data_IF_215527169408
#
_entry.id   IF_215527169408
#
_cell.length_a   1.000
_cell.length_b   1.000
_cell.length_c   1.000
_cell.angle_alpha   90.00
_cell.angle_beta   90.00
_cell.angle_gamma   90.00
#
_symmetry.space_group_name_H-M   'P 1'
#
loop_
_entity.id
_entity.type
_entity.pdbx_description
1 polymer ?
#
# COMPACT_ATOMS: atom_id res chain seq x y z
N UNK A 1 32.75 -41.47 36.08
CA UNK A 1 34.02 -41.95 35.76
C UNK A 1 34.09 -42.35 34.77
N UNK A 2 33.96 -42.67 33.70
CA UNK A 2 33.76 -43.52 32.57
C UNK A 2 35.12 -44.63 32.57
N UNK A 3 35.53 -45.48 32.33
CA UNK A 3 36.41 -45.93 32.19
C UNK A 3 36.47 -45.56 30.89
N UNK A 4 37.83 -45.28 30.56
CA UNK A 4 38.55 -45.45 29.10
C UNK A 4 38.72 -46.89 28.24
N UNK A 5 38.26 -46.89 26.85
CA UNK A 5 38.70 -48.24 26.61
C UNK A 5 40.04 -48.94 26.50
N UNK A 6 41.04 -48.21 26.83
CA UNK A 6 42.18 -48.92 27.35
C UNK A 6 42.16 -49.29 29.10
N UNK A 7 41.30 -48.74 29.25
CA UNK A 7 41.21 -49.03 30.79
C UNK A 7 40.57 -50.47 30.85
N UNK A 8 39.97 -50.90 30.51
CA UNK A 8 38.65 -51.75 30.52
C UNK A 8 39.70 -53.10 29.48
N UNK A 9 40.59 -52.79 28.77
CA UNK A 9 41.67 -53.73 28.09
C UNK A 9 42.34 -53.84 29.30
N UNK A 10 42.89 -53.78 30.05
CA UNK A 10 43.84 -53.68 30.91
C UNK A 10 43.10 -54.71 32.42
N UNK A 11 41.94 -54.32 32.38
CA UNK A 11 41.50 -55.80 33.62
C UNK A 11 41.86 -56.97 32.90
N UNK A 12 42.30 -57.58 33.79
CA UNK A 12 42.31 -59.10 34.45
C UNK A 12 41.27 -59.69 35.05
N UNK A 13 40.62 -60.89 34.56
CA UNK A 13 39.80 -61.81 35.50
C UNK A 13 40.70 -62.82 36.01
N UNK A 14 40.28 -63.32 37.30
CA UNK A 14 41.51 -64.50 37.98
C UNK A 14 40.44 -65.68 37.13
N UNK A 15 41.31 -66.65 36.51
CA UNK A 15 40.73 -68.20 36.27
C UNK A 15 40.33 -68.80 37.47
N UNK A 16 38.88 -69.54 37.36
CA UNK A 16 38.31 -69.70 38.28
C UNK A 16 39.39 -71.50 38.54
N UNK A 17 39.83 -72.04 39.55
CA UNK A 17 40.91 -73.06 39.67
C UNK A 17 39.76 -74.43 39.94
N UNK A 18 38.60 -73.96 39.86
CA UNK A 18 38.35 -75.72 40.77
C UNK A 18 37.02 -75.97 39.98
N UNK A 19 36.43 -77.07 40.03
CA UNK A 19 35.61 -77.64 38.76
C UNK A 19 34.36 -77.57 39.32
N UNK A 20 34.13 -76.73 40.65
CA UNK A 20 32.62 -76.60 40.93
C UNK A 20 32.47 -75.46 41.25
N UNK A 21 33.61 -74.20 40.67
CA UNK A 21 32.83 -72.87 40.90
C UNK A 21 32.55 -72.48 39.56
N UNK A 22 31.40 -71.54 39.41
CA UNK A 22 30.89 -71.19 38.21
C UNK A 22 31.83 -69.75 37.92
N UNK A 23 32.56 -70.07 37.00
CA UNK A 23 33.02 -68.91 36.20
C UNK A 23 32.86 -68.67 34.86
N UNK A 24 32.80 -67.41 34.64
CA UNK A 24 32.47 -67.28 33.55
C UNK A 24 33.71 -67.70 32.35
N UNK A 25 33.09 -68.32 30.75
CA UNK A 25 34.06 -68.83 30.37
C UNK A 25 35.23 -68.09 29.61
N UNK A 26 36.43 -68.30 29.70
CA UNK A 26 37.02 -66.96 29.20
C UNK A 26 37.14 -66.21 27.59
N UNK A 27 36.51 -67.08 26.90
CA UNK A 27 36.72 -67.13 25.40
C UNK A 27 35.06 -66.21 25.88
N UNK A 28 34.13 -66.77 26.06
CA UNK A 28 32.82 -65.65 26.55
C UNK A 28 33.17 -64.22 26.60
N UNK A 29 34.00 -64.21 27.48
CA UNK A 29 33.93 -62.45 28.22
C UNK A 29 34.91 -62.11 27.24
N UNK A 30 35.84 -62.52 26.60
CA UNK A 30 36.64 -61.87 25.34
C UNK A 30 35.45 -61.35 24.29
N UNK A 31 35.33 -62.48 23.75
CA UNK A 31 34.31 -61.82 22.68
C UNK A 31 33.23 -60.93 23.11
N UNK A 32 32.72 -60.66 24.00
CA UNK A 32 31.85 -59.44 24.78
C UNK A 32 33.08 -58.42 25.06
N UNK A 33 33.59 -58.44 25.45
CA UNK A 33 34.57 -57.36 25.42
C UNK A 33 35.31 -56.59 23.64
N UNK A 34 36.00 -57.70 22.78
CA UNK A 34 35.51 -57.26 21.47
C UNK A 34 34.03 -56.44 21.05
N UNK A 35 33.00 -57.08 21.30
CA UNK A 35 31.66 -56.92 21.08
C UNK A 35 31.37 -54.96 21.81
N UNK A 36 32.12 -54.80 23.21
CA UNK A 36 32.15 -53.85 23.27
C UNK A 36 32.80 -52.62 23.49
N UNK A 37 34.37 -53.03 23.20
CA UNK A 37 34.91 -52.44 21.95
C UNK A 37 34.08 -51.68 21.21
N UNK A 38 33.32 -52.66 20.40
CA UNK A 38 33.15 -52.29 18.75
C UNK A 38 31.66 -51.36 19.13
N UNK A 39 30.76 -51.41 19.96
CA UNK A 39 29.79 -50.72 20.11
C UNK A 39 30.25 -49.52 21.02
N UNK A 40 31.26 -48.97 21.66
CA UNK A 40 31.78 -47.99 22.30
C UNK A 40 32.69 -47.04 21.48
N UNK A 41 33.30 -47.68 20.39
CA UNK A 41 33.78 -46.92 19.10
C UNK A 41 32.96 -46.23 18.83
N UNK A 42 32.10 -46.89 18.27
CA UNK A 42 30.40 -46.70 17.43
C UNK A 42 30.06 -45.73 18.04
N UNK A 43 29.78 -45.01 19.67
CA UNK A 43 28.81 -44.52 20.47
C UNK A 43 30.16 -43.18 20.30
N UNK A 44 31.24 -43.09 20.35
CA UNK A 44 32.13 -42.22 20.49
C UNK A 44 32.13 -41.46 19.16
N UNK A 45 32.06 -42.54 18.21
CA UNK A 45 32.16 -41.77 16.64
C UNK A 45 30.87 -41.05 16.58
N UNK A 46 29.72 -41.41 16.57
CA UNK A 46 28.44 -41.12 16.83
C UNK A 46 28.44 -39.84 17.53
N UNK A 47 29.19 -39.45 18.37
CA UNK A 47 29.15 -38.61 19.54
C UNK A 47 29.47 -37.45 18.78
N UNK A 48 30.91 -38.09 18.52
CA UNK A 48 32.10 -36.79 17.53
C UNK A 48 31.04 -36.01 16.18
N UNK A 49 30.51 -37.35 15.44
CA UNK A 49 29.28 -37.37 14.43
C UNK A 49 27.98 -35.69 14.55
N UNK A 50 27.41 -36.02 15.95
CA UNK A 50 26.46 -35.20 17.05
C UNK A 50 27.47 -33.86 17.15
N UNK A 51 28.36 -33.89 17.61
CA UNK A 51 29.37 -32.79 18.11
C UNK A 51 29.41 -31.83 16.89
N UNK A 52 29.97 -32.66 15.71
CA UNK A 52 29.89 -31.79 14.64
C UNK A 52 28.93 -31.38 13.91
N UNK A 53 27.78 -32.14 13.93
CA UNK A 53 26.50 -31.63 13.12
C UNK A 53 26.25 -30.26 13.82
N UNK A 54 26.53 -30.49 15.30
CA UNK A 54 26.00 -29.66 16.05
C UNK A 54 26.78 -27.56 15.76
N UNK A 55 28.18 -28.05 15.25
CA UNK A 55 28.46 -26.90 14.53
C UNK A 55 27.79 -26.20 12.97
N UNK A 56 27.18 -26.54 11.84
CA UNK A 56 26.02 -26.33 11.06
C UNK A 56 25.03 -25.96 11.92
N UNK A 57 24.17 -26.23 13.37
CA UNK A 57 23.19 -25.75 14.03
C UNK A 57 23.46 -24.75 14.28
N UNK A 58 24.93 -24.10 14.57
CA UNK A 58 25.48 -22.83 15.01
C UNK A 58 25.18 -21.70 14.17
N UNK A 59 25.17 -21.78 12.47
CA UNK A 59 24.83 -21.08 11.80
C UNK A 59 23.50 -20.87 11.18
N UNK A 60 22.36 -21.78 11.81
CA UNK A 60 20.86 -22.44 11.69
C UNK A 60 20.62 -21.18 12.87
N UNK A 61 20.77 -21.41 13.50
CA UNK A 61 20.68 -20.50 14.77
C UNK A 61 21.03 -18.68 14.57
N UNK A 62 22.32 -18.88 14.40
CA UNK A 62 22.44 -17.65 13.76
C UNK A 62 21.71 -16.65 12.93
N UNK A 63 20.88 -17.54 11.66
CA UNK A 63 20.39 -17.22 10.91
C UNK A 63 18.63 -16.80 11.00
N UNK A 64 18.59 -17.99 12.17
CA UNK A 64 16.89 -17.84 12.86
C UNK A 64 17.40 -16.59 13.69
N UNK A 65 18.07 -15.98 13.84
CA UNK A 65 18.26 -14.91 15.19
C UNK A 65 18.41 -13.56 14.47
N UNK A 66 18.91 -13.83 12.94
CA UNK A 66 18.36 -12.39 12.22
C UNK A 66 16.93 -12.53 11.52
N UNK A 67 16.76 -13.74 11.50
CA UNK A 67 15.28 -13.57 10.93
C UNK A 67 14.20 -13.28 11.84
N UNK A 68 14.51 -13.36 13.09
CA UNK A 68 13.59 -13.01 14.50
C UNK A 68 13.71 -11.42 14.86
N UNK A 69 14.89 -11.34 14.72
CA UNK A 69 15.23 -9.45 14.69
C UNK A 69 14.35 -9.11 13.96
N UNK A 70 14.76 -9.42 12.16
CA UNK A 70 13.71 -8.81 11.34
C UNK A 70 12.40 -9.10 11.28
N UNK A 71 11.83 -9.90 11.57
CA UNK A 71 10.40 -10.20 12.35
C UNK A 71 10.00 -9.60 13.17
N UNK A 72 10.65 -9.14 13.98
CA UNK A 72 10.19 -7.92 15.14
C UNK A 72 10.34 -6.55 14.47
N UNK A 73 11.15 -6.29 13.84
CA UNK A 73 11.71 -5.00 13.58
C UNK A 73 10.40 -4.41 12.58
N UNK A 74 10.16 -5.46 11.53
CA UNK A 74 8.82 -5.49 10.44
C UNK A 74 7.49 -5.74 11.29
N UNK A 75 7.10 -5.97 12.21
CA UNK A 75 6.23 -5.99 13.39
C UNK A 75 6.30 -4.67 14.17
N UNK A 76 6.79 -4.03 14.56
CA UNK A 76 7.04 -2.57 15.24
C UNK A 76 6.97 -1.34 13.86
N UNK A 77 7.24 -1.63 12.76
CA UNK A 77 6.84 -1.30 11.63
C UNK A 77 5.39 -1.31 10.96
N UNK A 78 5.02 -2.41 11.05
CA UNK A 78 3.39 -2.48 10.59
C UNK A 78 2.48 -2.10 11.95
N UNK A 79 3.26 -2.04 12.95
CA UNK A 79 2.09 -1.50 14.54
C UNK A 79 2.08 0.01 13.94
N UNK A 80 3.13 0.90 13.89
CA UNK A 80 3.59 2.31 13.39
C UNK A 80 2.20 2.48 12.66
N UNK A 81 2.53 1.98 11.09
CA UNK A 81 1.72 1.93 9.91
C UNK A 81 -0.03 1.86 10.15
N UNK A 82 -0.04 0.88 11.30
CA UNK A 82 -1.42 0.26 11.33
C UNK A 82 -1.82 1.73 12.07
N UNK A 83 -1.30 2.83 13.27
CA UNK A 83 -1.12 3.56 14.04
C UNK A 83 -1.35 4.87 13.22
N UNK A 84 -0.51 5.16 12.24
CA UNK A 84 -0.59 6.34 11.53
C UNK A 84 -1.93 6.12 10.48
N UNK A 85 -1.91 4.61 10.30
CA UNK A 85 -3.75 4.89 9.14
C UNK A 85 -5.05 5.41 10.08
N UNK A 86 -5.02 4.54 11.48
CA UNK A 86 -5.94 5.04 12.20
C UNK A 86 -6.58 6.59 12.48
N UNK A 87 -4.63 7.52 12.60
CA UNK A 87 -4.59 9.07 13.19
C UNK A 87 -5.43 9.52 11.71
N UNK A 88 -4.79 9.17 10.29
CA UNK A 88 -5.16 9.47 9.10
C UNK A 88 -6.77 9.36 8.97
N UNK A 89 -6.98 8.26 9.06
CA UNK A 89 -8.73 8.22 9.16
C UNK A 89 -9.33 9.01 10.22
N UNK A 90 -9.26 9.22 11.03
CA UNK A 90 -9.73 9.93 11.81
C UNK A 90 -9.69 11.27 11.51
N UNK A 91 -8.67 11.62 11.11
CA UNK A 91 -8.53 13.09 10.47
C UNK A 91 -9.56 13.50 9.33
N UNK A 92 -9.68 12.50 8.30
CA UNK A 92 -10.21 12.04 7.33
C UNK A 92 -11.99 12.48 7.56
N UNK A 93 -12.28 11.63 8.43
CA UNK A 93 -13.46 12.01 9.23
C UNK A 93 -13.88 13.01 9.71
N UNK A 94 -12.61 13.78 10.61
CA UNK A 94 -13.35 15.09 11.22
C UNK A 94 -13.27 16.40 9.99
N UNK A 95 -12.28 15.98 8.81
CA UNK A 95 -12.38 17.48 7.96
C UNK A 95 -13.35 16.46 6.78
N UNK A 96 -14.38 15.18 6.68
CA UNK A 96 -15.83 15.37 6.23
C UNK A 96 -16.82 16.05 6.69
N UNK A 97 -16.23 15.83 8.51
CA UNK A 97 -17.78 16.53 9.34
C UNK A 97 -17.66 18.40 8.82
N UNK A 98 -16.10 18.73 8.91
CA UNK A 98 -16.23 20.02 8.76
C UNK A 98 -16.52 20.50 7.31
N UNK A 99 -16.48 19.81 6.25
CA UNK A 99 -17.12 20.49 4.81
C UNK A 99 -18.47 20.26 4.92
N UNK A 100 -18.51 19.21 5.98
CA UNK A 100 -20.44 19.22 5.83
C UNK A 100 -21.22 20.32 6.26
N UNK A 101 -20.31 20.74 7.43
CA UNK A 101 -20.86 22.02 8.45
C UNK A 101 -20.98 22.70 7.89
N UNK A 102 -20.06 23.40 6.89
CA UNK A 102 -19.51 24.58 6.27
C UNK A 102 -21.05 24.50 5.20
N UNK A 103 -21.09 23.34 4.83
CA UNK A 103 -21.69 23.19 3.28
C UNK A 103 -23.42 23.43 3.87
N UNK A 104 -23.70 22.71 4.96
CA UNK A 104 -24.79 23.08 6.08
C UNK A 104 -24.69 24.79 6.21
N UNK A 105 -23.21 25.50 6.38
CA UNK A 105 -24.03 26.73 6.85
C UNK A 105 -24.28 27.66 5.23
N UNK A 106 -23.02 27.48 4.37
CA UNK A 106 -23.17 28.21 2.98
C UNK A 106 -24.66 27.78 2.71
N UNK A 107 -25.58 26.71 2.82
CA UNK A 107 -26.66 26.52 2.23
C UNK A 107 -27.84 27.50 3.27
N UNK A 108 -27.43 27.36 4.27
CA UNK A 108 -28.54 28.03 5.38
C UNK A 108 -28.33 29.92 4.34
N UNK A 109 -26.80 30.35 4.82
CA UNK A 109 -26.77 31.80 4.20
C UNK A 109 -26.98 32.10 2.69
N UNK A 110 -27.15 31.08 1.87
CA UNK A 110 -28.01 31.59 0.49
C UNK A 110 -29.20 31.47 0.66
N UNK A 111 -30.31 30.42 1.19
CA UNK A 111 -31.42 30.61 1.46
C UNK A 111 -31.74 32.06 2.44
N UNK A 112 -30.97 32.29 3.30
CA UNK A 112 -31.55 33.63 3.68
C UNK A 112 -31.02 34.70 3.19
N UNK A 113 -30.02 34.65 2.14
CA UNK A 113 -29.84 35.74 1.33
C UNK A 113 -31.27 35.63 -0.05
N UNK A 114 -31.94 34.23 -0.54
CA UNK A 114 -32.75 34.22 -1.01
C UNK A 114 -33.84 34.81 -0.36
N UNK A 115 -34.58 34.89 0.73
CA UNK A 115 -35.61 35.04 1.51
C UNK A 115 -35.73 36.71 1.32
N UNK A 116 -33.73 37.42 1.83
CA UNK A 116 -33.84 38.65 2.10
C UNK A 116 -34.31 39.51 0.50
N UNK A 117 -34.08 38.44 -0.20
CA UNK A 117 -34.34 39.16 -1.95
C UNK A 117 -35.68 39.09 -2.09
N UNK A 118 -36.58 38.37 -1.73
CA UNK A 118 -37.84 38.27 -2.54
C UNK A 118 -38.42 38.90 -1.54
N UNK A 119 -38.00 39.45 -0.23
CA UNK A 119 -38.65 40.48 0.88
C UNK A 119 -38.62 41.61 0.23
N UNK A 120 -37.24 42.11 0.07
CA UNK A 120 -36.62 43.07 -0.74
C UNK A 120 -37.60 43.80 -2.04
N UNK A 121 -37.90 42.39 -3.00
CA UNK A 121 -38.32 42.51 -3.91
C UNK A 121 -40.02 43.03 -3.85
N UNK A 122 -40.96 42.29 -2.51
CA UNK A 122 -42.04 42.38 -2.21
C UNK A 122 -42.14 43.96 -1.51
N UNK A 123 -41.27 44.76 -0.78
CA UNK A 123 -41.17 45.84 -0.12
C UNK A 123 -41.10 46.74 -1.35
N UNK A 124 -40.53 47.05 -2.36
CA UNK A 124 -40.65 47.55 -3.36
C UNK A 124 -41.66 47.24 -3.88
N UNK A 125 -42.40 46.23 -4.00
CA UNK A 125 -43.49 46.45 -4.78
C UNK A 125 -44.75 47.26 -3.76
N UNK A 126 -44.71 46.79 -2.76
CA UNK A 126 -45.58 48.18 -1.17
C UNK A 126 -44.94 49.71 -1.64
N UNK A 127 -43.97 49.82 -1.79
CA UNK A 127 -43.95 51.36 -1.78
C UNK A 127 -44.70 52.03 -3.29
N UNK A 128 -44.17 51.02 -4.45
CA UNK A 128 -44.46 51.64 -5.91
C UNK A 128 -45.96 51.60 -5.23
N UNK A 129 -46.82 50.72 -5.02
CA UNK A 129 -48.17 50.71 -4.44
C UNK A 129 -48.61 51.83 -3.84
N UNK A 130 -47.95 52.39 -2.93
CA UNK A 130 -48.42 53.40 -2.05
C UNK A 130 -48.00 54.89 -2.74
N UNK A 131 -46.57 54.71 -3.65
CA UNK A 131 -46.59 55.83 -4.49
C UNK A 131 -47.61 56.17 -5.19
N UNK A 132 -48.23 55.19 -5.97
CA UNK A 132 -49.30 55.66 -6.87
C UNK A 132 -50.45 55.95 -5.84
N UNK A 133 -51.03 55.10 -5.24
CA UNK A 133 -51.65 55.89 -4.16
C UNK A 133 -51.41 57.26 -3.78
N UNK A 134 -50.41 57.98 -3.16
CA UNK A 134 -50.05 59.01 -3.30
C UNK A 134 -50.25 60.04 -4.53
N UNK A 135 -49.96 59.47 -5.47
CA UNK A 135 -50.20 60.30 -6.84
C UNK A 135 -51.10 60.16 -7.19
N UNK A 136 -52.61 59.28 -7.11
CA UNK A 136 -54.02 59.53 -6.93
C UNK A 136 -54.64 60.65 -6.33
N UNK A 137 -54.28 60.54 -5.46
CA UNK A 137 -54.53 61.36 -3.93
C UNK A 137 -54.61 62.77 -4.16
N UNK A 138 -52.92 62.85 -4.67
CA UNK A 138 -52.39 64.45 -5.07
C UNK A 138 -52.98 64.66 -6.62
N UNK A 139 -53.54 63.89 -7.28
CA UNK A 139 -54.14 64.20 -8.53
C UNK A 139 -55.72 64.37 -8.02
N UNK A 140 -56.40 64.25 -7.55
CA UNK A 140 -58.24 63.94 -6.94
C UNK A 140 -57.80 65.32 -6.24
N UNK A 141 -56.57 65.65 -5.62
CA UNK A 141 -56.85 67.31 -4.84
C UNK A 141 -56.41 68.49 -5.29
N UNK A 142 -55.71 68.02 -6.83
CA UNK A 142 -55.53 69.03 -7.65
C UNK A 142 -56.69 69.35 -9.05
N UNK A 143 -57.71 68.32 -8.84
CA UNK A 143 -59.09 68.36 -9.47
C UNK A 143 -59.86 69.02 -8.74
N UNK A 144 -60.22 68.78 -7.24
CA UNK A 144 -60.96 69.28 -6.54
C UNK A 144 -60.69 71.07 -6.48
N UNK A 145 -59.54 71.38 -6.46
CA UNK A 145 -59.34 72.83 -6.41
C UNK A 145 -58.97 73.15 -7.33
N UNK A 146 -59.04 72.53 -8.77
CA UNK A 146 -59.22 72.99 -10.42
C UNK A 146 -60.69 73.59 -10.43
N UNK A 147 -61.50 72.08 -9.85
CA UNK A 147 -62.78 72.61 -9.58
C UNK A 147 -63.14 73.62 -8.84
N UNK A 148 -62.99 73.93 -7.86
CA UNK A 148 -63.39 74.60 -6.91
C UNK A 148 -62.70 76.42 -7.37
N UNK A 149 -61.63 76.82 -8.45
CA UNK A 149 -61.29 77.70 -9.14
C UNK A 149 -61.86 77.90 -10.53
N UNK A 150 -62.70 76.94 -11.22
CA UNK A 150 -63.37 77.07 -12.36
C UNK A 150 -65.34 77.58 -12.22
N UNK A 151 -65.71 77.72 -11.15
CA UNK A 151 -67.24 78.32 -10.66
C UNK A 151 -66.79 79.61 -9.93
N UNK A 152 -66.98 80.38 -10.40
CA UNK A 152 -67.36 81.75 -9.77
C UNK A 152 -68.68 81.88 -9.21
N UNK A 153 -69.28 82.79 -8.51
CA UNK A 153 -70.06 82.55 -7.55
C UNK A 153 -71.33 82.60 -7.83
N UNK A 154 -72.34 81.80 -7.66
CA UNK A 154 -73.51 82.43 -7.17
C UNK A 154 -74.33 82.98 -5.91
N UNK A 155 -74.30 84.06 -5.52
CA UNK A 155 -74.58 84.16 -3.80
C UNK A 155 -75.67 83.96 -3.56
N UNK A 156 -75.63 83.07 -2.17
CA UNK A 156 -75.96 83.51 -1.44
C UNK A 156 -76.34 83.07 -0.04
N UNK A 157 -75.98 82.97 1.21
CA UNK A 157 -76.30 82.69 3.05
C UNK A 157 -76.16 81.02 2.94
N UNK A 158 -75.54 80.54 4.18
CA UNK A 158 -75.26 81.17 5.71
C UNK A 158 -74.53 80.19 6.27
N UNK A 159 -73.95 80.70 6.77
CA UNK A 159 -73.41 79.86 7.76
C UNK A 159 -71.45 79.75 7.65
N UNK A 160 -70.86 80.61 7.77
CA UNK A 160 -69.22 80.13 7.73
C UNK A 160 -69.04 81.61 9.00
N UNK A 161 -68.94 81.51 10.09
CA UNK A 161 -68.12 82.66 10.40
C UNK A 161 -66.57 82.82 10.19
N UNK A 162 -66.45 83.96 9.50
CA UNK A 162 -65.20 84.34 9.47
C UNK A 162 -64.68 85.17 10.39
N UNK A 163 -63.99 84.34 11.38
CA UNK A 163 -63.05 85.13 11.67
C UNK A 163 -62.30 86.31 11.07
N UNK A 164 -62.56 86.99 10.66
CA UNK A 164 -62.11 88.37 10.34
C UNK A 164 -61.14 89.22 11.48
N UNK A 165 -59.36 88.58 11.22
CA UNK A 165 -58.69 89.40 12.20
C UNK A 165 -58.89 90.44 11.55
N UNK A 166 -59.06 91.61 11.41
CA UNK A 166 -58.86 92.87 10.51
C UNK A 166 -57.68 93.28 11.26
N UNK A 167 -56.61 92.72 10.38
CA UNK A 167 -55.11 93.36 10.42
C UNK A 167 -55.30 94.35 8.88
N UNK A 168 -54.83 95.44 9.43
CA UNK A 168 -54.93 96.62 7.81
C UNK A 168 -54.08 95.93 6.68
N UNK A 169 -54.69 96.95 5.99
CA UNK A 169 -53.80 97.03 4.84
C UNK A 169 -52.58 97.12 4.32
N UNK A 170 -51.32 96.62 5.27
CA UNK A 170 -50.30 96.12 5.56
C UNK A 170 -50.12 95.17 5.67
N UNK A 171 -51.09 94.29 5.91
CA UNK A 171 -51.13 92.99 5.87
C UNK A 171 -50.83 92.35 4.96
N UNK A 172 -51.35 92.56 3.49
CA UNK A 172 -51.02 92.14 1.99
C UNK A 172 -49.42 92.15 1.72
N UNK A 173 -48.70 93.66 2.10
CA UNK A 173 -47.78 93.61 1.96
C UNK A 173 -46.79 92.76 2.59
N UNK A 174 -46.99 92.31 3.89
CA UNK A 174 -46.16 91.51 4.32
C UNK A 174 -46.72 89.86 4.47
N UNK A 175 -47.75 89.63 3.84
CA UNK A 175 -47.83 88.45 3.14
C UNK A 175 -47.32 87.90 1.92
N UNK A 176 -47.16 89.38 0.82
CA UNK A 176 -45.89 88.82 -0.09
C UNK A 176 -44.66 88.81 0.43
N UNK A 177 -44.31 89.79 1.23
CA UNK A 177 -42.51 89.74 1.69
C UNK A 177 -42.37 87.83 2.30
N UNK A 178 -43.54 87.38 3.16
CA UNK A 178 -43.24 86.51 3.63
C UNK A 178 -43.40 85.41 2.71
N UNK A 179 -43.62 85.17 1.25
CA UNK A 179 -43.78 84.25 0.25
C UNK A 179 -42.68 84.82 -0.12
N UNK A 180 -42.51 85.77 -0.29
CA UNK A 180 -40.70 85.89 -1.24
C UNK A 180 -39.60 85.22 -0.70
N UNK A 181 -39.87 85.60 1.07
CA UNK A 181 -39.02 84.98 1.96
C UNK A 181 -38.94 83.65 2.23
N UNK A 182 -40.10 82.86 2.09
CA UNK A 182 -40.64 81.42 1.98
C UNK A 182 -40.02 80.87 0.72
N UNK A 183 -40.32 81.49 -0.65
CA UNK A 183 -39.63 81.19 -1.32
C UNK A 183 -38.13 80.93 -1.71
N UNK A 184 -37.10 82.46 -1.34
CA UNK A 184 -35.56 82.02 -0.90
C UNK A 184 -35.04 81.08 -0.10
N UNK A 185 -35.91 80.84 0.98
CA UNK A 185 -35.53 79.70 1.62
C UNK A 185 -35.92 77.99 1.18
N UNK A 186 -36.84 78.11 0.64
CA UNK A 186 -36.91 77.02 -0.22
C UNK A 186 -36.18 76.88 -1.40
N UNK A 187 -35.53 77.66 -2.18
CA UNK A 187 -34.79 77.88 -3.12
C UNK A 187 -33.45 77.68 -2.24
N UNK A 188 -32.74 78.08 -1.44
CA UNK A 188 -31.92 77.77 -0.54
C UNK A 188 -31.70 76.43 -0.30
N UNK A 189 -32.77 75.98 0.26
CA UNK A 189 -33.04 74.22 0.88
C UNK A 189 -32.63 73.14 -0.30
N UNK A 190 -33.41 73.60 -1.72
CA UNK A 190 -33.56 72.98 -2.73
C UNK A 190 -31.94 72.76 -3.15
N UNK A 191 -31.07 73.80 -2.75
CA UNK A 191 -29.86 74.26 -3.24
C UNK A 191 -28.61 73.37 -2.25
N UNK A 192 -29.49 73.62 -1.44
CA UNK A 192 -28.47 72.83 -0.14
C UNK A 192 -28.62 71.37 -0.32
N UNK A 193 -30.12 71.01 -1.01
CA UNK A 193 -30.19 69.57 -0.73
C UNK A 193 -29.62 68.54 -2.14
N UNK A 194 -29.27 69.55 -3.06
CA UNK A 194 -28.97 69.41 -4.68
C UNK A 194 -27.03 68.92 -4.13
N UNK A 195 -26.51 70.03 -3.46
CA UNK A 195 -25.17 70.01 -2.98
C UNK A 195 -24.77 68.69 -2.50
N UNK A 196 -25.56 68.30 -1.19
CA UNK A 196 -25.53 66.79 -0.30
C UNK A 196 -25.87 66.18 -1.12
N UNK A 197 -26.73 65.83 -1.88
CA UNK A 197 -27.06 64.67 -3.13
C UNK A 197 -25.68 64.89 -4.26
N UNK A 198 -24.94 65.60 -4.60
CA UNK A 198 -24.49 65.65 -5.28
C UNK A 198 -22.58 65.08 -4.59
N UNK A 199 -22.29 65.62 -3.35
CA UNK A 199 -21.33 65.01 -2.07
C UNK A 199 -21.65 63.70 -1.98
N UNK A 200 -23.29 62.98 -1.82
CA UNK A 200 -22.91 61.82 -1.07
C UNK A 200 -22.64 61.42 -2.48
N UNK A 201 -23.65 61.11 -3.77
CA UNK A 201 -22.91 60.61 -4.96
C UNK A 201 -21.52 60.51 -5.12
N UNK A 202 -20.49 61.41 -4.76
CA UNK A 202 -19.40 61.32 -5.46
C UNK A 202 -18.35 60.56 -4.33
N UNK A 203 -19.17 60.31 -2.63
CA UNK A 203 -18.59 59.84 -1.64
C UNK A 203 -18.79 58.46 -1.87
N UNK A 204 -19.71 57.98 -2.75
CA UNK A 204 -20.34 56.84 -2.50
C UNK A 204 -19.74 56.37 -3.80
N UNK A 205 -19.19 56.78 -4.76
CA UNK A 205 -18.75 56.58 -6.31
C UNK A 205 -17.19 56.46 -5.41
N UNK A 206 -16.67 57.33 -4.57
CA UNK A 206 -15.14 57.07 -4.33
C UNK A 206 -15.10 55.65 -3.41
N UNK A 207 -16.13 55.31 -2.74
CA UNK A 207 -15.67 54.23 -1.87
C UNK A 207 -16.23 53.19 -2.97
N UNK A 208 -17.00 52.88 -3.61
CA UNK A 208 -17.25 51.91 -4.61
C UNK A 208 -15.90 51.66 -5.09
N UNK A 209 -15.16 52.57 -5.73
CA UNK A 209 -14.15 52.46 -6.84
C UNK A 209 -13.29 52.10 -6.02
N UNK A 210 -12.65 52.58 -4.60
CA UNK A 210 -11.93 52.10 -3.67
C UNK A 210 -11.99 50.42 -3.69
N UNK A 211 -13.30 50.08 -3.04
CA UNK A 211 -13.70 48.99 -2.61
C UNK A 211 -13.41 47.97 -3.96
N UNK A 212 -13.33 47.93 -5.05
CA UNK A 212 -13.54 47.85 -6.76
C UNK A 212 -12.13 47.38 -6.74
N UNK A 213 -11.16 48.43 -6.54
CA UNK A 213 -9.84 48.33 -6.67
C UNK A 213 -9.36 47.29 -5.78
N UNK A 214 -9.66 47.58 -4.53
CA UNK A 214 -8.91 46.12 -3.14
C UNK A 214 -9.67 44.91 -3.62
N UNK A 215 -10.54 44.54 -4.23
CA UNK A 215 -11.49 43.60 -4.51
C UNK A 215 -10.35 43.05 -5.75
N UNK A 216 -10.23 43.81 -6.46
CA UNK A 216 -9.30 43.71 -7.78
C UNK A 216 -7.55 43.42 -7.29
N UNK A 217 -7.43 43.92 -6.64
CA UNK A 217 -5.81 43.86 -5.98
C UNK A 217 -6.18 42.26 -4.95
N UNK A 218 -6.56 42.36 -4.21
CA UNK A 218 -6.88 40.93 -3.95
C UNK A 218 -6.84 39.65 -4.90
N UNK A 219 -7.71 40.04 -5.72
CA UNK A 219 -7.87 39.01 -7.09
C UNK A 219 -6.82 38.63 -7.94
N UNK A 220 -6.12 39.75 -7.86
CA UNK A 220 -4.95 39.13 -8.77
C UNK A 220 -3.61 38.63 -7.73
N UNK A 221 -3.29 39.14 -6.48
CA UNK A 221 -2.82 38.74 -5.73
C UNK A 221 -3.05 36.94 -5.21
N UNK A 222 -4.66 36.73 -5.09
CA UNK A 222 -5.12 35.51 -5.02
C UNK A 222 -4.86 34.37 -6.51
N UNK A 223 -4.83 34.79 -7.81
CA UNK A 223 -4.15 34.34 -8.54
C UNK A 223 -2.64 33.76 -8.86
N UNK A 224 -2.16 34.91 -8.32
CA UNK A 224 -0.53 34.69 -8.62
C UNK A 224 -0.42 33.73 -7.49
N UNK A 225 -0.46 33.69 -6.14
CA UNK A 225 -0.25 32.99 -5.57
C UNK A 225 -0.97 31.32 -5.68
N UNK A 226 -2.15 31.29 -6.21
CA UNK A 226 -2.73 30.25 -7.31
C UNK A 226 -1.85 29.21 -8.07
N UNK A 227 -1.26 30.02 -9.31
CA UNK A 227 -0.37 29.92 -10.26
C UNK A 227 0.86 29.39 -9.89
N UNK A 228 1.35 30.15 -8.77
CA UNK A 228 3.27 30.20 -7.93
C UNK A 228 2.58 28.45 -7.69
N UNK A 229 1.42 27.96 -6.81
CA UNK A 229 1.38 27.21 -5.97
C UNK A 229 1.22 25.78 -6.61
N UNK A 230 0.28 25.89 -8.36
CA UNK A 230 -0.11 25.12 -9.18
C UNK A 230 1.53 24.81 -10.05
N UNK A 231 2.60 25.62 -10.24
CA UNK A 231 3.87 25.50 -10.96
C UNK A 231 5.04 24.93 -10.07
N UNK A 232 4.76 24.92 -8.51
CA UNK A 232 5.31 24.07 -7.66
C UNK A 232 4.86 22.92 -7.76
N UNK A 233 3.61 22.73 -7.14
CA UNK A 233 3.27 21.04 -7.09
C UNK A 233 3.49 20.24 -8.70
N UNK A 234 3.20 21.28 -9.81
CA UNK A 234 3.79 20.65 -10.96
C UNK A 234 5.27 20.24 -11.25
N UNK A 235 6.33 21.09 -10.79
CA UNK A 235 7.53 20.51 -10.53
C UNK A 235 7.67 19.53 -9.48
N UNK A 236 7.56 19.74 -8.55
CA UNK A 236 7.21 18.48 -7.01
C UNK A 236 6.70 17.13 -7.66
N UNK A 237 5.40 17.49 -8.35
CA UNK A 237 4.63 16.22 -9.52
C UNK A 237 5.40 15.54 -10.60
N UNK A 238 6.38 16.59 -11.19
CA UNK A 238 7.39 15.75 -12.29
C UNK A 238 8.68 15.06 -11.41
N UNK A 239 9.50 15.93 -10.97
CA UNK A 239 10.43 15.23 -9.95
C UNK A 239 10.19 13.93 -9.44
N UNK A 240 9.05 14.18 -8.74
CA UNK A 240 8.64 12.75 -8.06
C UNK A 240 7.98 11.74 -9.03
N UNK A 241 7.58 11.46 -10.23
CA UNK A 241 7.29 11.11 -11.33
C UNK A 241 8.70 10.33 -12.39
N UNK A 242 9.52 11.39 -12.11
CA UNK A 242 10.84 10.89 -12.52
C UNK A 242 12.15 10.00 -11.42
N UNK A 243 11.46 10.29 -10.24
CA UNK A 243 12.22 9.25 -9.58
C UNK A 243 11.94 8.01 -9.27
N UNK A 244 10.59 7.66 -9.25
CA UNK A 244 9.41 6.42 -9.22
C UNK A 244 10.19 6.17 -10.61
N UNK A 245 10.15 6.64 -11.53
CA UNK A 245 10.61 5.89 -13.01
C UNK A 245 11.87 5.27 -13.08
N UNK A 246 12.75 6.44 -12.60
CA UNK A 246 14.34 5.78 -12.50
C UNK A 246 14.42 4.81 -11.65
N UNK A 247 13.80 4.99 -10.27
CA UNK A 247 13.49 3.62 -9.25
C UNK A 247 13.24 2.11 -9.53
N UNK A 248 11.77 2.49 -10.74
CA UNK A 248 11.37 0.99 -11.14
C UNK A 248 12.53 0.66 -12.41
N UNK A 249 12.80 1.34 -12.96
CA UNK A 249 13.87 1.08 -14.03
C UNK A 249 14.86 0.09 -13.71
N UNK A 250 15.75 0.81 -12.59
CA UNK A 250 16.78 0.66 -11.81
C UNK A 250 16.51 -0.72 -11.02
N UNK A 251 15.33 -1.24 -10.85
CA UNK A 251 14.79 -2.23 -10.12
C UNK A 251 14.61 -3.49 -11.20
N UNK A 252 14.35 -2.91 -12.60
CA UNK A 252 13.98 -3.88 -13.72
C UNK A 252 15.33 -4.18 -14.32
N UNK A 253 16.06 -3.49 -14.21
CA UNK A 253 17.78 -3.63 -14.72
C UNK A 253 18.46 -4.86 -13.72
N UNK A 254 18.42 -4.29 -12.41
CA UNK A 254 18.97 -5.30 -11.63
C UNK A 254 18.14 -6.83 -11.34
N UNK A 255 16.79 -6.33 -11.73
CA UNK A 255 16.18 -7.90 -11.87
C UNK A 255 16.42 -8.94 -13.11
N UNK A 256 16.57 -8.20 -13.87
CA UNK A 256 16.85 -9.01 -15.63
C UNK A 256 18.77 -9.31 -15.00
N UNK A 257 19.88 -8.77 -14.20
CA UNK A 257 20.68 -9.31 -14.24
C UNK A 257 20.86 -10.56 -13.24
N UNK A 258 20.35 -10.19 -12.28
CA UNK A 258 19.42 -11.31 -11.57
C UNK A 258 18.91 -12.99 -12.11
N UNK A 259 18.24 -12.43 -12.96
CA UNK A 259 17.39 -13.94 -13.99
C UNK A 259 18.42 -13.98 -14.79
N UNK A 260 19.24 -13.08 -15.34
CA UNK A 260 20.03 -13.73 -16.54
C UNK A 260 21.16 -14.74 -15.75
N UNK A 261 21.76 -14.31 -14.51
CA UNK A 261 22.45 -15.20 -13.73
C UNK A 261 21.98 -16.33 -13.26
N UNK A 262 20.83 -16.06 -12.22
CA UNK A 262 20.13 -17.76 -12.02
C UNK A 262 19.43 -18.81 -13.40
N UNK A 263 19.48 -17.96 -14.94
CA UNK A 263 19.72 -18.33 -15.73
C UNK A 263 20.79 -19.30 -16.33
N UNK A 264 21.94 -18.54 -15.84
CA UNK A 264 23.29 -19.64 -16.28
C UNK A 264 23.59 -20.43 -15.68
N UNK A 265 23.19 -20.12 -14.08
CA UNK A 265 23.54 -21.12 -12.53
C UNK A 265 22.71 -22.61 -13.38
N UNK A 266 21.48 -22.24 -13.66
CA UNK A 266 20.36 -23.12 -13.76
C UNK A 266 21.14 -23.76 -15.24
N UNK A 267 21.56 -23.63 -16.30
CA UNK A 267 21.84 -24.20 -17.24
C UNK A 267 23.17 -24.83 -17.09
N UNK A 268 23.96 -24.59 -16.20
CA UNK A 268 25.38 -25.10 -15.62
C UNK A 268 25.21 -26.23 -15.35
N UNK A 269 24.16 -26.10 -13.71
CA UNK A 269 23.69 -27.54 -13.36
C UNK A 269 23.27 -28.35 -14.07
N UNK A 270 22.30 -27.91 -15.24
CA UNK A 270 21.76 -29.63 -16.13
C UNK A 270 22.92 -29.51 -16.76
N UNK A 271 23.85 -29.03 -17.20
CA UNK A 271 24.64 -29.46 -17.84
C UNK A 271 25.85 -30.59 -17.07
N UNK A 272 26.09 -29.67 -15.91
CA UNK A 272 26.52 -31.24 -15.20
C UNK A 272 25.73 -32.20 -15.15
N UNK A 273 24.31 -32.17 -14.69
CA UNK A 273 23.28 -33.30 -14.55
C UNK A 273 23.78 -34.17 -15.86
N UNK A 274 23.61 -33.75 -16.99
CA UNK A 274 23.41 -34.15 -18.42
C UNK A 274 25.07 -35.40 -18.52
N UNK A 275 26.15 -34.69 -18.14
CA UNK A 275 27.22 -35.25 -18.39
C UNK A 275 27.27 -36.29 -17.53
N UNK A 276 26.74 -36.49 -15.92
CA UNK A 276 26.56 -37.42 -15.14
C UNK A 276 25.80 -38.47 -15.55
N UNK A 277 24.43 -38.02 -16.45
CA UNK A 277 23.43 -39.15 -16.51
C UNK A 277 24.09 -39.73 -18.01
N UNK A 278 25.04 -38.89 -18.83
CA UNK A 278 25.65 -39.57 -20.15
C UNK A 278 26.50 -40.47 -19.25
N UNK A 279 28.12 -40.09 -18.42
CA UNK A 279 28.51 -41.26 -17.88
C UNK A 279 27.94 -42.73 -17.30
N UNK A 280 26.57 -42.47 -16.59
CA UNK A 280 26.27 -43.57 -16.02
C UNK A 280 25.86 -44.35 -17.07
N UNK A 281 25.21 -43.34 -18.23
CA UNK A 281 24.73 -44.60 -19.35
C UNK A 281 26.02 -45.09 -19.73
N UNK A 282 27.15 -44.56 -20.03
CA UNK A 282 28.26 -45.47 -20.71
C UNK A 282 28.45 -46.38 -19.53
N UNK A 283 28.84 -46.37 -18.53
CA UNK A 283 29.29 -47.15 -17.19
C UNK A 283 28.47 -48.26 -17.51
N UNK A 284 26.87 -48.10 -17.51
CA UNK A 284 25.46 -49.26 -18.33
C UNK A 284 26.08 -50.20 -18.87
N UNK A 285 26.36 -49.35 -20.22
CA UNK A 285 26.78 -50.17 -21.96
C UNK A 285 27.78 -50.94 -21.28
N UNK A 286 29.21 -50.45 -20.59
CA UNK A 286 30.07 -51.16 -20.41
C UNK A 286 30.50 -52.44 -19.52
N UNK A 287 28.97 -52.39 -18.48
CA UNK A 287 28.55 -53.40 -17.85
C UNK A 287 28.00 -54.07 -18.61
N UNK A 288 27.51 -54.18 -19.79
CA UNK A 288 26.23 -55.24 -20.46
C UNK A 288 27.40 -55.62 -21.33
N UNK A 289 28.23 -55.03 -21.73
CA UNK A 289 29.37 -55.56 -23.08
C UNK A 289 30.14 -56.49 -22.20
N UNK A 290 30.44 -56.40 -21.03
CA UNK A 290 31.44 -57.10 -19.93
C UNK A 290 30.42 -58.47 -19.36
N UNK A 291 29.04 -58.24 -19.72
CA UNK A 291 28.21 -59.46 -19.43
C UNK A 291 28.14 -59.94 -20.44
N UNK A 292 27.82 -59.22 -21.68
CA UNK A 292 27.56 -60.12 -22.97
C UNK A 292 28.94 -61.20 -23.08
N UNK A 293 30.09 -60.90 -23.03
CA UNK A 293 30.87 -61.40 -23.17
C UNK A 293 31.32 -62.51 -22.19
N UNK A 294 31.09 -62.51 -20.80
CA UNK A 294 31.05 -63.24 -19.87
C UNK A 294 30.12 -64.41 -20.08
N UNK A 295 29.14 -64.05 -20.96
CA UNK A 295 28.03 -65.00 -20.60
C UNK A 295 28.20 -65.80 -21.90
N UNK A 296 29.03 -65.42 -23.11
CA UNK A 296 29.49 -66.21 -24.08
C UNK A 296 30.55 -66.67 -24.22
N UNK A 297 31.20 -66.24 -23.01
CA UNK A 297 32.79 -66.78 -22.72
C UNK A 297 32.21 -68.38 -21.55
N UNK A 298 30.83 -68.28 -20.97
CA UNK A 298 30.76 -69.54 -19.84
C UNK A 298 30.13 -70.12 -20.51
N UNK A 299 28.99 -69.91 -22.00
CA UNK A 299 28.46 -71.04 -22.88
C UNK A 299 29.42 -71.78 -23.76
N UNK A 300 30.32 -70.70 -24.12
CA UNK A 300 31.96 -71.53 -25.20
C UNK A 300 32.28 -72.44 -24.21
N UNK A 301 32.52 -72.07 -23.13
CA UNK A 301 32.82 -72.88 -22.10
C UNK A 301 32.54 -74.57 -21.90
N UNK A 302 31.37 -73.71 -21.85
CA UNK A 302 30.06 -75.01 -20.92
C UNK A 302 30.11 -75.75 -22.94
N UNK A 303 29.87 -75.65 -24.30
CA UNK A 303 29.43 -76.68 -25.22
C UNK A 303 31.25 -76.97 -25.30
N UNK A 304 32.32 -76.32 -24.93
CA UNK A 304 33.29 -77.12 -25.30
C UNK A 304 33.57 -77.98 -24.42
N UNK A 305 33.14 -78.12 -22.92
CA UNK A 305 33.02 -79.33 -22.09
C UNK A 305 32.09 -80.57 -22.45
N UNK A 306 30.93 -80.08 -23.04
CA UNK A 306 29.93 -80.86 -23.76
C UNK A 306 30.44 -82.07 -24.87
N UNK A 307 31.65 -80.79 -25.73
CA UNK A 307 31.91 -81.83 -27.05
C UNK A 307 32.99 -82.59 -26.26
N UNK A 308 34.36 -82.36 -25.41
CA UNK A 308 34.86 -83.55 -24.83
C UNK A 308 34.14 -84.64 -24.08
N UNK A 309 33.08 -84.40 -23.52
CA UNK A 309 32.37 -85.50 -23.07
C UNK A 309 31.61 -86.32 -24.26
N UNK A 310 31.06 -85.49 -25.21
CA UNK A 310 30.70 -86.29 -26.27
C UNK A 310 31.23 -87.04 -27.39
N UNK A 311 33.06 -86.68 -27.44
CA UNK A 311 33.99 -87.35 -27.97
C UNK A 311 34.88 -88.24 -27.76
N UNK A 312 34.43 -89.12 -26.73
CA UNK A 312 34.96 -90.27 -26.31
C UNK A 312 34.04 -91.38 -26.67
N UNK A 313 34.12 -91.94 -27.71
CA UNK A 313 33.73 -93.61 -28.06
C UNK A 313 34.96 -93.72 -27.28
N UNK A 314 34.37 -94.94 -26.67
CA UNK A 314 35.68 -95.39 -25.81
C UNK A 314 35.79 -96.60 -27.00
N UNK A 315 37.11 -96.23 -27.73
CA UNK A 315 37.95 -97.63 -27.90
C UNK A 315 38.60 -98.60 -26.92
N UNK A 316 38.05 -99.25 -27.03
CA UNK A 316 38.27 -100.71 -25.83
C UNK A 316 40.03 -101.46 -26.51
N UNK A 317 40.84 -101.40 -26.34
CA UNK A 317 41.95 -102.74 -25.84
C UNK A 317 42.73 -102.39 -24.92
N UNK A 318 42.22 -102.69 -23.75
CA UNK A 318 43.26 -103.05 -22.46
C UNK A 318 42.31 -104.43 -22.15
N UNK A 319 42.19 -105.39 -22.65
CA UNK A 319 41.60 -106.42 -21.64
C UNK A 319 42.89 -107.15 -21.12
N UNK A 320 42.86 -107.57 -19.56
CA UNK A 320 44.30 -107.44 -19.20
C UNK A 320 44.64 -109.51 -19.40
N UNK A 321 45.78 -109.57 -19.89
CA UNK A 321 46.01 -110.60 -20.22
C UNK A 321 45.97 -111.74 -19.59
N UNK A 322 45.37 -112.41 -19.57
CA UNK A 322 44.84 -114.17 -18.43
C UNK A 322 45.91 -115.17 -19.00
N UNK A 323 47.07 -114.84 -19.45
CA UNK A 323 48.46 -115.85 -19.77
C UNK A 323 49.14 -115.38 -18.89
N UNK A 324 49.32 -114.91 -18.23
CA UNK A 324 50.93 -114.85 -17.51
C UNK A 324 50.69 -115.95 -15.50
N UNK A 325 49.41 -116.66 -15.89
CA UNK A 325 49.09 -117.03 -14.54
C UNK A 325 48.79 -118.92 -14.91
N UNK A 326 49.10 -119.18 -15.99
CA UNK A 326 48.68 -120.61 -16.66
C UNK A 326 50.50 -121.35 -17.43
N UNK A 327 51.74 -120.57 -16.96
CA UNK A 327 52.98 -121.17 -17.66
C UNK A 327 53.83 -121.42 -16.26
N UNK A 328 53.36 -121.17 -15.15
CA UNK A 328 54.49 -121.47 -14.02
C UNK A 328 53.83 -122.52 -13.40
N UNK A 329 53.16 -123.51 -13.45
CA UNK A 329 52.85 -124.96 -13.56
C UNK A 329 52.66 -125.93 -14.07
N UNK A 330 53.72 -126.51 -15.12
CA UNK A 330 54.62 -127.72 -15.21
C UNK A 330 55.84 -127.58 -15.24
N UNK A 331 56.13 -128.89 -15.23
CA UNK A 331 58.22 -129.22 -15.13
C UNK A 331 58.66 -128.30 -13.88
N UNK A 332 59.37 -129.37 -12.83
CA UNK A 332 60.12 -129.91 -12.45
C UNK A 332 61.65 -128.83 -12.22
#
# INVERSE_FOLDING_TARGET
MTLSLDEVRSIRFPLARKPNEDGYRASSVDKFMDDLEVSYAQLTEELDKLKQGGAATGSDDAKVSELTSQIEDLTGSNKKLTSDVERLTGENEQLRGQLNELRTSGGRDSAANQQLTTENEHLRNELEGLRSQLSEAQSRAAQNAAAATASQPIVSADGEQHITVTASAEAGAWAARLLEMATQQADQLVSEAHEQADSLVARSNADAERTRSEAKTKADAMVEEATQKAARLDYESRNNAERITGDAQRRADNLDSEVAAKRTELFQALEVQRDQLADRIKALRGFESDYRTTIKNELESSLSRFSKLSLSPESEDDSPRLHALLEDRKSE
#
